data_IF_483495596528
#
_entry.id   IF_483495596528
#
_cell.length_a   1.000
_cell.length_b   1.000
_cell.length_c   1.000
_cell.angle_alpha   90.00
_cell.angle_beta   90.00
_cell.angle_gamma   90.00
#
_symmetry.space_group_name_H-M   'P 1'
#
loop_
_entity.id
_entity.type
_entity.pdbx_description
1 polymer ?
#
# COMPACT_ATOMS: atom_id res chain seq x y z
N UNK A 1 76.08 -18.10 -15.64
CA UNK A 1 74.30 -18.14 -15.19
C UNK A 1 74.19 -16.97 -14.62
N UNK A 2 73.19 -16.33 -15.40
CA UNK A 2 72.12 -15.07 -15.39
C UNK A 2 70.89 -15.43 -15.37
N UNK A 3 69.95 -15.63 -14.48
CA UNK A 3 68.52 -15.51 -13.99
C UNK A 3 68.12 -14.31 -14.89
N UNK A 4 67.62 -14.38 -15.38
CA UNK A 4 66.63 -12.90 -16.02
C UNK A 4 65.33 -13.33 -15.18
N UNK A 5 64.91 -12.16 -14.41
CA UNK A 5 63.30 -11.81 -13.70
C UNK A 5 62.13 -11.28 -14.72
N UNK A 6 61.29 -12.12 -15.12
CA UNK A 6 60.33 -11.39 -15.91
C UNK A 6 59.20 -10.35 -15.02
N UNK A 7 59.10 -9.45 -15.18
CA UNK A 7 58.09 -8.87 -14.61
C UNK A 7 56.72 -9.09 -15.28
N UNK A 8 56.01 -9.16 -14.44
CA UNK A 8 54.49 -9.42 -15.13
C UNK A 8 53.85 -8.11 -14.70
N UNK A 9 53.35 -7.53 -15.81
CA UNK A 9 52.27 -6.15 -15.15
C UNK A 9 51.43 -6.34 -15.88
N UNK A 10 50.24 -6.74 -14.75
CA UNK A 10 49.01 -7.00 -14.44
C UNK A 10 48.33 -5.86 -14.76
N UNK A 11 47.92 -4.82 -16.00
CA UNK A 11 47.12 -4.24 -16.16
C UNK A 11 45.39 -4.36 -15.36
N UNK A 12 45.25 -3.88 -14.48
CA UNK A 12 43.94 -3.20 -13.97
C UNK A 12 42.63 -2.85 -14.74
N UNK A 13 41.86 -3.60 -16.23
CA UNK A 13 40.89 -2.43 -16.40
C UNK A 13 40.16 -2.03 -15.64
N UNK A 14 39.95 -0.73 -14.96
CA UNK A 14 38.86 -0.41 -13.72
C UNK A 14 37.62 -0.17 -14.56
N UNK A 15 36.41 -0.90 -14.69
CA UNK A 15 35.27 -0.72 -15.82
C UNK A 15 34.77 0.31 -14.38
N UNK A 16 35.11 1.73 -15.27
CA UNK A 16 33.76 2.50 -14.70
C UNK A 16 32.69 2.47 -14.90
N UNK A 17 32.00 2.09 -14.01
CA UNK A 17 30.57 1.77 -14.24
C UNK A 17 29.58 2.91 -14.30
N UNK A 18 29.01 3.75 -15.46
CA UNK A 18 28.47 5.17 -15.80
C UNK A 18 27.12 4.79 -14.21
N UNK A 19 27.25 5.97 -13.77
CA UNK A 19 26.06 6.11 -13.09
C UNK A 19 24.40 5.63 -13.83
N UNK A 20 23.58 4.36 -13.70
CA UNK A 20 22.39 4.61 -14.16
C UNK A 20 21.30 5.85 -13.92
N UNK A 21 21.38 6.49 -14.69
CA UNK A 21 20.74 7.91 -14.76
C UNK A 21 19.50 7.08 -14.67
N UNK A 22 18.38 6.83 -13.79
CA UNK A 22 17.11 6.51 -14.08
C UNK A 22 16.37 7.32 -14.82
N UNK A 23 15.40 6.70 -15.78
CA UNK A 23 14.93 7.58 -16.42
C UNK A 23 13.74 8.06 -15.85
N UNK A 24 13.88 9.39 -16.70
CA UNK A 24 12.13 10.60 -16.04
C UNK A 24 10.93 9.49 -15.84
N UNK A 25 10.83 9.63 -14.75
CA UNK A 25 9.26 8.60 -14.54
C UNK A 25 7.96 9.57 -15.04
N UNK A 26 7.22 9.32 -15.86
CA UNK A 26 5.85 9.87 -16.34
C UNK A 26 5.15 10.54 -15.06
N UNK A 27 4.95 11.29 -15.06
CA UNK A 27 3.98 12.57 -14.03
C UNK A 27 2.88 11.90 -14.65
N UNK A 28 1.64 11.44 -13.95
CA UNK A 28 0.15 11.71 -13.62
C UNK A 28 0.06 13.16 -13.15
N UNK A 29 -1.31 13.20 -14.25
CA UNK A 29 -2.04 14.63 -13.96
C UNK A 29 -3.27 14.38 -13.11
N UNK A 30 -2.83 15.75 -12.06
CA UNK A 30 -4.15 15.63 -11.27
C UNK A 30 -5.22 16.63 -11.77
N UNK A 31 -6.95 15.51 -11.73
CA UNK A 31 -7.74 16.18 -12.32
C UNK A 31 -9.14 16.86 -11.50
N UNK A 32 -9.07 16.09 -10.03
CA UNK A 32 -9.59 16.62 -9.41
C UNK A 32 -8.71 16.05 -7.20
N UNK A 33 -9.76 17.27 -6.63
CA UNK A 33 -9.09 17.10 -5.18
C UNK A 33 -10.30 17.19 -4.27
N UNK A 34 -10.41 16.45 -3.79
CA UNK A 34 -12.08 16.08 -2.60
C UNK A 34 -12.04 15.93 -1.47
N UNK A 35 -11.66 17.10 -0.18
CA UNK A 35 -11.65 16.72 1.27
C UNK A 35 -12.72 15.81 1.77
N UNK A 36 -12.83 14.81 2.59
CA UNK A 36 -13.51 13.97 3.01
C UNK A 36 -13.72 14.24 4.40
N UNK A 37 -15.06 14.63 4.90
CA UNK A 37 -15.77 14.76 5.76
C UNK A 37 -16.61 13.25 7.01
N UNK A 38 -16.45 13.28 7.98
CA UNK A 38 -17.60 13.03 8.68
C UNK A 38 -16.68 11.14 9.29
N UNK A 39 -15.48 11.24 8.57
CA UNK A 39 -14.66 10.03 9.31
C UNK A 39 -14.45 10.45 10.92
N UNK A 40 -14.86 9.39 11.85
CA UNK A 40 -14.71 9.49 13.50
C UNK A 40 -13.18 9.90 13.79
N UNK A 41 -12.47 8.91 13.42
CA UNK A 41 -10.91 8.65 12.95
C UNK A 41 -10.29 9.98 12.70
N UNK A 42 -10.59 10.39 11.64
CA UNK A 42 -10.07 11.36 10.24
C UNK A 42 -9.07 10.85 9.72
N UNK A 43 -8.34 10.06 9.80
CA UNK A 43 -7.53 9.26 9.13
C UNK A 43 -8.27 8.24 7.86
N UNK A 44 -7.46 8.21 6.83
CA UNK A 44 -8.25 7.65 5.82
C UNK A 44 -6.64 6.71 5.06
N UNK A 45 -6.92 5.63 5.53
CA UNK A 45 -5.53 4.49 5.67
C UNK A 45 -6.33 3.46 4.06
N UNK A 46 -7.28 3.40 3.72
CA UNK A 46 -7.60 2.38 2.48
C UNK A 46 -8.78 2.89 1.98
N UNK A 47 -8.66 2.60 0.28
CA UNK A 47 -9.74 2.76 -0.39
C UNK A 47 -10.43 1.98 -1.22
N UNK A 48 -11.34 1.85 -1.73
CA UNK A 48 -11.54 0.34 -2.86
C UNK A 48 -13.61 0.90 -3.44
N UNK A 49 -13.06 0.97 -4.62
CA UNK A 49 -14.27 0.68 -5.26
C UNK A 49 -15.28 -0.19 -5.58
N UNK A 50 -16.07 -0.44 -5.49
CA UNK A 50 -16.89 -2.09 -4.95
C UNK A 50 -18.61 -1.62 -5.77
N UNK A 51 -18.26 -1.99 -7.35
CA UNK A 51 -19.29 -1.54 -8.10
C UNK A 51 -18.83 -0.05 -8.61
N UNK A 52 -20.27 1.00 -8.04
CA UNK A 52 -20.17 1.85 -8.08
C UNK A 52 -19.87 2.80 -7.08
N UNK A 53 -19.49 2.29 -6.07
CA UNK A 53 -19.57 2.89 -4.56
C UNK A 53 -17.73 2.93 -3.85
N UNK A 54 -17.47 4.10 -3.73
CA UNK A 54 -16.17 4.24 -2.81
C UNK A 54 -16.47 3.90 -1.65
N UNK A 55 -15.67 3.10 -1.05
CA UNK A 55 -15.79 2.76 0.45
C UNK A 55 -13.89 3.02 0.90
N UNK A 56 -14.26 3.57 2.42
CA UNK A 56 -13.00 3.69 2.95
C UNK A 56 -12.73 3.29 4.61
N UNK A 57 -11.69 2.43 4.82
CA UNK A 57 -11.20 2.18 6.22
C UNK A 57 -10.56 3.37 6.61
N UNK A 58 -10.64 3.51 8.03
CA UNK A 58 -9.33 4.21 9.28
C UNK A 58 -8.75 3.16 9.97
N UNK A 59 -7.66 3.23 10.40
CA UNK A 59 -6.71 2.87 11.34
C UNK A 59 -7.29 2.91 12.82
N UNK A 60 -7.86 4.52 13.15
CA UNK A 60 -8.83 4.29 14.21
C UNK A 60 -10.29 3.66 14.61
N UNK A 61 -10.48 3.30 13.37
CA UNK A 61 -12.11 2.79 13.62
C UNK A 61 -11.94 1.19 13.54
N UNK A 62 -12.05 0.32 14.85
CA UNK A 62 -12.07 -0.54 14.62
C UNK A 62 -13.66 -1.40 14.13
N UNK A 63 -15.10 -0.58 14.64
CA UNK A 63 -16.18 -1.15 14.50
C UNK A 63 -17.19 -0.51 13.36
N UNK A 64 -15.75 0.12 12.42
CA UNK A 64 -16.83 0.79 11.39
C UNK A 64 -16.00 0.94 10.24
N UNK A 65 -16.72 1.01 8.45
CA UNK A 65 -16.18 1.23 7.80
C UNK A 65 -16.93 2.24 6.75
N UNK A 66 -16.76 3.13 5.74
CA UNK A 66 -17.43 4.51 5.50
C UNK A 66 -17.68 3.87 3.85
N UNK A 67 -18.75 4.51 3.47
CA UNK A 67 -19.64 4.98 2.04
C UNK A 67 -19.39 6.28 1.67
N UNK A 68 -18.53 6.58 0.99
CA UNK A 68 -18.22 7.99 0.86
C UNK A 68 -19.32 8.70 -0.45
N UNK A 69 -20.39 9.96 -0.23
CA UNK A 69 -21.13 10.42 -0.86
C UNK A 69 -19.85 11.38 -1.90
N UNK A 70 -19.42 10.77 -2.90
CA UNK A 70 -19.17 11.65 -4.23
C UNK A 70 -19.52 12.53 -4.82
N UNK A 71 -20.84 12.77 -4.74
CA UNK A 71 -22.11 13.87 -5.30
C UNK A 71 -21.82 15.20 -4.83
N UNK A 72 -20.70 15.62 -4.25
CA UNK A 72 -20.28 16.93 -3.56
C UNK A 72 -18.69 17.22 -3.92
N UNK A 73 -18.12 18.49 -3.90
CA UNK A 73 -17.22 19.14 -3.56
C UNK A 73 -16.34 18.20 -2.64
N UNK A 74 -16.89 18.71 -1.27
CA UNK A 74 -16.51 17.85 0.00
C UNK A 74 -17.71 16.50 0.04
N UNK A 75 -16.29 15.65 -0.03
CA UNK A 75 -17.24 14.50 0.05
C UNK A 75 -17.55 13.82 1.58
N UNK A 76 -18.45 13.47 1.81
CA UNK A 76 -19.31 12.74 2.90
C UNK A 76 -18.85 10.97 3.38
N UNK A 77 -18.72 11.04 4.08
CA UNK A 77 -18.02 9.69 4.70
C UNK A 77 -19.45 9.04 5.38
N UNK A 78 -20.00 8.43 5.44
CA UNK A 78 -21.32 7.97 5.81
C UNK A 78 -20.52 6.58 6.54
N UNK A 79 -21.02 6.32 7.70
CA UNK A 79 -20.30 5.17 8.72
C UNK A 79 -21.41 4.12 8.64
N UNK A 80 -21.38 2.77 8.35
CA UNK A 80 -21.45 1.92 8.21
C UNK A 80 -20.41 1.00 9.81
N UNK A 81 -21.55 0.57 10.69
CA UNK A 81 -21.06 -0.35 11.85
C UNK A 81 -20.67 -1.63 11.30
N UNK A 82 -19.84 -2.15 11.94
CA UNK A 82 -19.64 -3.77 11.86
C UNK A 82 -19.57 -4.29 12.75
N UNK A 83 -19.93 -5.48 13.28
CA UNK A 83 -19.92 -6.50 14.34
C UNK A 83 -18.27 -7.15 14.23
N UNK A 84 -17.57 -6.99 14.74
CA UNK A 84 -15.82 -7.76 14.66
C UNK A 84 -16.15 -8.80 15.47
N UNK A 85 -15.85 -9.94 14.37
CA UNK A 85 -15.99 -10.78 15.91
C UNK A 85 -14.51 -10.77 16.52
N UNK A 86 -14.39 -11.81 17.39
CA UNK A 86 -13.08 -11.81 18.32
C UNK A 86 -11.88 -12.11 17.18
N UNK A 87 -10.93 -11.37 17.28
CA UNK A 87 -9.80 -11.56 16.21
C UNK A 87 -8.81 -13.06 16.38
N UNK A 88 -8.63 -13.63 15.40
CA UNK A 88 -7.56 -15.03 15.41
C UNK A 88 -6.44 -15.17 15.84
N UNK A 89 -5.73 -15.83 16.56
CA UNK A 89 -4.77 -15.92 16.61
C UNK A 89 -3.29 -15.57 15.40
N UNK A 90 -2.63 -14.24 15.96
CA UNK A 90 -1.94 -14.03 14.54
C UNK A 90 -0.71 -14.98 14.59
N UNK A 91 -0.03 -15.33 13.31
CA UNK A 91 1.33 -16.00 13.43
C UNK A 91 2.43 -15.13 13.79
N UNK A 92 2.51 -13.99 14.33
CA UNK A 92 3.29 -12.78 14.80
C UNK A 92 3.74 -13.13 16.04
N UNK A 93 5.29 -13.09 16.25
CA UNK A 93 5.56 -13.31 17.82
C UNK A 93 5.06 -12.47 18.52
N UNK A 94 5.05 -13.04 20.05
CA UNK A 94 4.75 -12.45 21.38
C UNK A 94 5.10 -10.82 21.13
N UNK A 95 6.45 -10.64 21.06
CA UNK A 95 7.12 -9.31 21.26
C UNK A 95 6.41 -8.22 19.76
N UNK A 96 6.30 -8.65 18.79
CA UNK A 96 5.58 -7.71 17.92
C UNK A 96 4.02 -7.36 18.50
N UNK A 97 3.50 -8.66 18.94
CA UNK A 97 1.80 -8.36 19.26
C UNK A 97 1.79 -7.81 20.49
N UNK A 98 2.77 -7.59 21.43
CA UNK A 98 2.65 -6.89 23.04
C UNK A 98 3.13 -5.36 22.32
N UNK A 99 4.25 -4.80 21.42
CA UNK A 99 3.83 -3.60 21.10
C UNK A 99 3.08 -2.94 20.52
N UNK A 100 2.43 -4.02 19.12
CA UNK A 100 1.08 -3.53 18.86
C UNK A 100 0.03 -3.13 19.81
N UNK A 101 -0.32 -3.76 20.27
CA UNK A 101 -1.41 -3.43 21.59
C UNK A 101 -0.68 -2.62 22.75
N UNK A 102 0.46 -2.45 22.95
CA UNK A 102 0.86 -1.22 23.72
C UNK A 102 0.56 0.14 23.13
N UNK A 103 1.00 0.44 21.52
CA UNK A 103 0.42 1.50 20.82
C UNK A 103 -0.60 1.62 20.45
N UNK A 104 -2.07 0.81 20.78
CA UNK A 104 -3.24 0.97 20.49
C UNK A 104 -3.79 1.95 21.63
N UNK A 105 -3.05 1.46 22.88
CA UNK A 105 -3.56 2.85 24.37
C UNK A 105 -3.64 4.05 23.71
N UNK A 106 -2.32 4.48 22.67
CA UNK A 106 -1.79 5.99 22.29
C UNK A 106 -2.42 6.23 21.13
N UNK A 107 -2.46 5.48 20.27
CA UNK A 107 -3.18 5.84 18.70
C UNK A 107 -4.73 5.56 18.68
N UNK A 108 -4.67 5.07 19.49
CA UNK A 108 -6.88 4.74 18.94
C UNK A 108 -6.66 3.19 17.98
N UNK A 109 -7.71 2.49 18.21
CA UNK A 109 -8.26 1.31 17.59
C UNK A 109 -6.76 0.39 17.90
N UNK A 110 -7.95 -0.84 17.61
CA UNK A 110 -6.57 -2.26 17.94
C UNK A 110 -6.71 -2.88 17.06
N UNK A 111 -7.26 -2.67 15.95
CA UNK A 111 -7.43 -3.40 14.70
C UNK A 111 -6.28 -3.10 13.80
N UNK A 112 -6.37 -1.80 13.81
CA UNK A 112 -5.29 -1.19 12.78
C UNK A 112 -6.21 -1.39 10.96
N UNK A 113 -7.08 -0.89 10.65
CA UNK A 113 -7.79 -1.43 9.74
C UNK A 113 -6.93 -0.33 8.19
N UNK A 114 -5.74 -0.95 7.58
CA UNK A 114 -4.77 -0.36 6.55
C UNK A 114 -5.18 0.03 5.45
N UNK A 115 -5.87 -1.36 4.81
CA UNK A 115 -6.56 -1.00 3.58
C UNK A 115 -7.71 -2.13 3.52
N UNK A 116 -8.23 -1.94 2.45
CA UNK A 116 -9.75 -1.95 2.12
C UNK A 116 -9.73 -2.58 0.12
N UNK A 117 -10.54 -3.46 0.16
CA UNK A 117 -11.08 -4.10 -1.52
C UNK A 117 -12.09 -4.99 -1.22
N UNK A 118 -12.67 -5.35 -2.37
CA UNK A 118 -13.69 -6.24 -3.07
C UNK A 118 -13.43 -6.99 -3.84
N UNK A 119 -14.49 -7.85 -3.54
CA UNK A 119 -14.63 -8.86 -5.09
C UNK A 119 -15.83 -8.44 -5.87
N UNK A 120 -15.94 -9.13 -6.82
CA UNK A 120 -17.00 -8.86 -7.82
C UNK A 120 -18.56 -8.99 -7.31
N UNK A 121 -18.88 -9.39 -6.68
CA UNK A 121 -20.20 -10.18 -5.34
C UNK A 121 -20.03 -8.56 -5.05
N UNK A 122 -19.18 -7.96 -4.36
CA UNK A 122 -18.84 -6.76 -3.70
C UNK A 122 -19.38 -7.04 -1.88
N UNK A 123 -18.44 -8.40 -1.24
CA UNK A 123 -17.62 -8.61 -0.13
C UNK A 123 -16.50 -7.77 0.12
N UNK A 124 -16.66 -7.20 0.44
CA UNK A 124 -15.17 -6.15 1.07
C UNK A 124 -14.08 -7.27 2.30
N UNK A 125 -13.03 -7.00 1.96
CA UNK A 125 -11.74 -7.20 2.55
C UNK A 125 -11.12 -6.11 3.04
N UNK A 126 -10.65 -5.96 4.47
CA UNK A 126 -9.97 -5.07 4.81
C UNK A 126 -8.54 -6.03 6.00
N UNK A 127 -7.60 -5.49 5.44
CA UNK A 127 -6.38 -5.62 6.07
C UNK A 127 -6.07 -5.33 7.31
N UNK A 128 -6.34 -6.32 8.52
CA UNK A 128 -5.30 -5.41 9.90
C UNK A 128 -4.11 -5.40 9.76
N UNK A 129 -3.22 -4.36 9.71
CA UNK A 129 -2.21 -4.75 9.92
C UNK A 129 -1.59 -4.90 11.40
N UNK A 130 -2.16 -4.63 12.90
CA UNK A 130 -2.09 -5.02 14.22
C UNK A 130 -2.06 -6.47 14.29
N UNK A 131 -2.81 -7.56 13.57
CA UNK A 131 -2.77 -8.92 13.57
C UNK A 131 -2.73 -9.50 12.47
N UNK A 132 -1.65 -8.60 10.75
CA UNK A 132 -1.69 -9.31 10.12
C UNK A 132 -2.79 -10.44 9.12
N UNK A 133 -4.08 -9.73 9.29
CA UNK A 133 -5.44 -10.94 9.38
C UNK A 133 -5.96 -10.03 8.47
N UNK A 134 -7.06 -10.82 7.58
CA UNK A 134 -7.86 -10.45 6.76
C UNK A 134 -9.44 -10.41 7.23
N UNK A 135 -10.21 -9.32 7.65
CA UNK A 135 -11.42 -9.61 7.62
C UNK A 135 -12.35 -9.41 6.62
N UNK A 136 -13.27 -10.15 5.80
CA UNK A 136 -14.63 -10.33 4.99
C UNK A 136 -15.72 -9.39 5.64
N UNK A 137 -16.03 -8.61 5.26
CA UNK A 137 -17.31 -7.90 5.73
C UNK A 137 -18.24 -8.33 4.15
N UNK A 138 -19.33 -9.23 4.34
CA UNK A 138 -19.76 -9.58 3.30
C UNK A 138 -21.36 -9.00 2.98
N UNK A 139 -21.46 -9.12 1.51
CA UNK A 139 -23.22 -8.13 0.96
C UNK A 139 -23.87 -8.17 2.22
N UNK A 140 -24.08 -9.87 2.78
CA UNK A 140 -25.11 -10.48 3.51
C UNK A 140 -24.87 -10.97 4.55
N UNK A 141 -24.52 -11.13 5.53
CA UNK A 141 -24.15 -11.87 6.85
C UNK A 141 -23.39 -11.03 7.51
N UNK A 142 -22.70 -11.96 8.78
CA UNK A 142 -22.38 -10.94 9.62
C UNK A 142 -20.87 -11.10 9.13
N UNK A 143 -19.75 -9.82 9.76
CA UNK A 143 -18.25 -10.05 9.85
C UNK A 143 -17.53 -11.21 9.98
N UNK A 144 -16.60 -11.82 9.43
CA UNK A 144 -15.80 -13.06 9.46
C UNK A 144 -14.39 -12.43 9.32
N UNK A 145 -13.00 -13.33 9.73
CA UNK A 145 -12.02 -13.34 9.43
C UNK A 145 -11.39 -14.70 8.73
N UNK A 146 -10.78 -14.09 7.94
CA UNK A 146 -10.28 -15.14 6.49
C UNK A 146 -9.42 -15.87 7.43
N UNK A 147 -9.86 -17.72 7.11
CA UNK A 147 -9.67 -18.34 7.59
C UNK A 147 -7.91 -18.58 6.64
N UNK A 148 -6.63 -18.51 7.53
CA UNK A 148 -5.73 -17.92 6.70
C UNK A 148 -4.75 -19.09 7.58
N UNK A 149 -3.90 -20.24 6.92
CA UNK A 149 -3.43 -21.10 7.30
C UNK A 149 -1.72 -20.65 7.93
N UNK A 150 -1.29 -21.05 9.02
CA UNK A 150 -0.24 -20.20 9.50
C UNK A 150 1.07 -20.27 9.10
N UNK A 151 1.12 -20.78 7.83
CA UNK A 151 2.45 -21.18 7.11
C UNK A 151 3.05 -19.61 6.43
N UNK A 152 1.39 -18.57 6.08
CA UNK A 152 1.60 -17.74 5.42
C UNK A 152 2.78 -16.63 6.01
N UNK A 153 2.33 -16.38 7.29
CA UNK A 153 2.95 -15.37 8.27
C UNK A 153 4.13 -15.63 8.76
N UNK A 154 4.84 -17.49 8.72
CA UNK A 154 6.01 -18.00 8.43
C UNK A 154 6.89 -17.42 7.60
N UNK A 155 6.49 -17.96 6.19
CA UNK A 155 7.34 -17.64 5.05
C UNK A 155 7.61 -16.41 4.88
N UNK A 156 6.69 -15.25 5.30
CA UNK A 156 6.78 -13.99 5.22
C UNK A 156 7.85 -13.36 5.65
N UNK A 157 7.99 -13.98 7.20
CA UNK A 157 9.13 -13.84 8.00
C UNK A 157 10.27 -14.02 7.65
N UNK A 158 10.09 -15.59 7.23
CA UNK A 158 11.71 -15.99 6.51
C UNK A 158 12.21 -15.28 5.77
N UNK A 159 11.38 -14.67 4.83
CA UNK A 159 12.23 -13.66 3.59
C UNK A 159 11.79 -12.12 4.00
N UNK A 160 12.04 -12.21 5.32
CA UNK A 160 12.56 -10.42 5.98
C UNK A 160 11.28 -9.92 6.17
N UNK A 161 10.09 -10.10 5.67
CA UNK A 161 8.99 -9.23 6.10
C UNK A 161 8.12 -9.54 7.23
N UNK A 162 7.51 -8.54 7.71
CA UNK A 162 6.93 -8.37 9.01
C UNK A 162 7.71 -8.74 9.96
N UNK A 163 9.08 -8.01 10.40
CA UNK A 163 9.92 -8.08 11.14
C UNK A 163 10.05 -7.58 12.20
N UNK A 164 9.42 -5.89 11.92
CA UNK A 164 9.22 -4.66 12.71
C UNK A 164 7.78 -4.18 12.95
N UNK A 165 7.78 -3.88 14.03
CA UNK A 165 6.45 -3.25 14.67
C UNK A 165 6.38 -2.07 13.74
N UNK A 166 5.18 -1.83 13.69
CA UNK A 166 4.46 -0.44 12.59
C UNK A 166 4.82 -0.67 10.57
N UNK A 167 5.29 -1.73 10.36
CA UNK A 167 5.75 -2.34 9.18
C UNK A 167 5.23 -3.35 8.91
N UNK A 168 3.70 -3.98 9.00
CA UNK A 168 3.67 -4.84 8.53
C UNK A 168 2.53 -5.26 7.53
N UNK A 169 1.43 -5.34 7.37
CA UNK A 169 0.50 -5.63 6.37
C UNK A 169 -0.12 -4.17 5.85
N UNK A 170 0.16 -3.44 4.71
CA UNK A 170 -0.77 -1.99 4.69
C UNK A 170 -2.43 -2.00 3.69
N UNK A 171 -1.87 -2.99 2.54
CA UNK A 171 -2.70 -2.85 1.20
C UNK A 171 -3.24 -4.20 1.47
N UNK A 172 -4.16 -4.63 0.85
CA UNK A 172 -4.73 -5.61 0.06
C UNK A 172 -5.66 -5.77 -1.24
N UNK A 173 -5.39 -6.89 -2.11
CA UNK A 173 -6.23 -6.72 -3.62
C UNK A 173 -6.57 -7.98 -3.86
N UNK A 174 -7.64 -8.04 -3.73
CA UNK A 174 -8.75 -9.36 -4.26
C UNK A 174 -8.76 -9.87 -5.61
N UNK A 175 -8.90 -10.81 -6.02
CA UNK A 175 -9.54 -11.24 -7.93
C UNK A 175 -10.99 -11.00 -7.52
N UNK A 176 -11.84 -10.90 -9.12
CA UNK A 176 -12.90 -10.59 -8.71
C UNK A 176 -13.32 -12.12 -8.32
N UNK A 177 -13.00 -13.22 -8.75
CA UNK A 177 -13.39 -14.38 -8.33
C UNK A 177 -13.53 -14.90 -6.51
N UNK A 178 -12.94 -13.99 -6.03
CA UNK A 178 -13.03 -13.47 -4.90
C UNK A 178 -12.43 -14.99 -3.82
N UNK A 179 -11.04 -15.40 -4.98
CA UNK A 179 -10.04 -16.83 -4.51
C UNK A 179 -9.11 -16.52 -4.39
N UNK A 180 -8.25 -15.09 -4.58
CA UNK A 180 -6.94 -14.97 -4.52
C UNK A 180 -6.91 -13.26 -4.09
N UNK A 181 -5.92 -13.29 -2.96
CA UNK A 181 -5.74 -12.41 -2.46
C UNK A 181 -4.11 -11.51 -2.34
N UNK A 182 -3.60 -10.65 -2.69
CA UNK A 182 -2.43 -10.43 -2.61
C UNK A 182 -2.02 -8.80 -1.40
N UNK A 183 -1.18 -9.01 -0.49
CA UNK A 183 -0.87 -8.12 0.37
C UNK A 183 0.22 -7.57 0.62
N UNK A 184 0.11 -6.31 0.66
CA UNK A 184 1.52 -5.49 0.62
C UNK A 184 2.31 -5.21 1.95
N UNK A 185 3.55 -5.85 2.55
CA UNK A 185 4.40 -5.63 3.76
C UNK A 185 4.83 -4.41 3.19
N UNK A 186 5.00 -3.51 4.22
CA UNK A 186 5.27 -2.22 4.32
C UNK A 186 5.98 -1.60 4.25
N UNK A 187 7.51 -1.37 4.81
CA UNK A 187 9.05 -0.89 4.81
C UNK A 187 9.82 -1.58 5.52
N UNK A 188 10.54 -1.04 5.86
CA UNK A 188 12.50 -1.83 6.07
C UNK A 188 12.48 -2.81 4.80
N UNK A 189 12.53 -3.81 4.59
CA UNK A 189 12.21 -4.79 3.30
C UNK A 189 10.15 -4.61 3.30
N UNK A 190 9.96 -3.95 1.94
CA UNK A 190 8.82 -4.14 1.60
C UNK A 190 8.29 -5.12 0.92
N UNK A 191 7.24 -6.27 0.35
CA UNK A 191 7.02 -7.24 0.30
C UNK A 191 5.61 -7.35 -0.89
N UNK A 192 5.18 -8.36 -1.29
CA UNK A 192 4.09 -8.94 -2.37
C UNK A 192 4.15 -10.22 -1.64
N UNK A 193 2.89 -10.47 -1.17
CA UNK A 193 2.65 -12.12 -0.52
C UNK A 193 0.92 -12.41 -1.45
N UNK A 194 1.05 -13.55 -1.72
CA UNK A 194 -0.47 -13.84 -2.64
C UNK A 194 -0.41 -15.31 -1.65
N UNK A 195 -1.88 -15.01 -1.27
CA UNK A 195 -2.74 -16.63 -1.41
C UNK A 195 -4.26 -16.14 -1.88
N UNK A 196 -3.94 -18.22 -1.91
CA UNK A 196 -5.62 -18.65 -2.65
C UNK A 196 -6.32 -19.25 -1.61
N UNK A 197 -7.41 -19.09 -2.09
CA UNK A 197 -8.64 -20.07 -1.31
C UNK A 197 -9.35 -21.46 -2.14
N UNK A 198 -8.72 -22.41 -2.79
CA UNK A 198 -8.80 -23.43 -3.43
C UNK A 198 -10.09 -24.35 -2.63
N UNK A 199 -10.38 -24.21 -1.52
CA UNK A 199 -11.59 -24.43 -0.46
C UNK A 199 -12.49 -23.58 0.35
N UNK A 200 -11.67 -23.85 1.79
CA UNK A 200 -12.27 -23.35 3.11
C UNK A 200 -10.98 -22.52 3.61
N UNK A 201 -9.60 -23.31 3.21
CA UNK A 201 -8.70 -22.42 3.67
C UNK A 201 -8.04 -21.57 3.37
N UNK A 202 -7.37 -20.40 3.29
CA UNK A 202 -6.47 -19.62 2.34
C UNK A 202 -5.31 -19.99 2.76
N UNK A 203 -4.29 -20.25 1.68
CA UNK A 203 -2.95 -20.53 1.40
C UNK A 203 -1.86 -20.52 0.68
N UNK A 204 -0.72 -20.84 0.75
CA UNK A 204 0.13 -20.66 -0.38
C UNK A 204 -0.29 -21.29 -1.42
N UNK A 205 -0.12 -21.22 -3.01
CA UNK A 205 -0.33 -22.02 -3.86
C UNK A 205 1.43 -21.96 -4.58
N UNK A 206 2.39 -22.88 -3.77
CA UNK A 206 3.73 -22.61 -3.67
C UNK A 206 4.42 -21.85 -3.67
N UNK A 207 4.87 -20.66 -3.72
CA UNK A 207 5.69 -19.83 -2.60
C UNK A 207 4.84 -18.64 -2.31
N UNK A 208 4.48 -17.97 -0.99
CA UNK A 208 3.39 -17.04 -0.74
C UNK A 208 3.81 -15.96 -1.31
N UNK A 209 5.53 -15.49 -1.14
CA UNK A 209 6.01 -14.18 -1.23
C UNK A 209 6.76 -14.08 -2.49
N UNK A 210 5.91 -13.28 -3.29
CA UNK A 210 6.32 -12.83 -4.81
C UNK A 210 7.13 -11.71 -4.88
N UNK A 211 7.52 -11.02 -3.76
CA UNK A 211 8.68 -10.21 -3.52
C UNK A 211 9.19 -9.55 -2.48
N UNK A 212 9.97 -9.60 -2.22
CA UNK A 212 10.79 -9.75 -0.72
C UNK A 212 12.33 -8.58 -1.01
N UNK A 213 11.46 -7.50 -1.11
CA UNK A 213 13.02 -6.32 -0.90
C UNK A 213 13.35 -5.55 -0.50
N UNK A 214 14.75 -4.60 0.58
CA UNK A 214 15.48 -3.93 1.22
C UNK A 214 15.56 -2.75 0.89
N UNK A 215 16.02 -1.53 0.80
CA UNK A 215 16.68 -0.69 -0.32
C UNK A 215 16.03 0.79 0.32
N UNK A 216 17.11 1.89 0.32
CA UNK A 216 16.55 3.29 0.52
C UNK A 216 16.50 3.90 -0.79
N UNK A 217 15.71 5.01 -0.74
CA UNK A 217 15.77 5.75 -2.07
C UNK A 217 15.86 7.31 -1.84
N UNK A 218 15.90 8.12 -2.44
CA UNK A 218 15.81 8.95 -2.44
C UNK A 218 14.60 10.07 -2.64
N UNK A 219 13.74 10.66 -1.57
CA UNK A 219 12.53 11.14 -1.72
C UNK A 219 12.72 12.21 -2.94
N UNK A 220 11.19 12.34 -3.25
CA UNK A 220 11.77 13.60 -5.01
C UNK A 220 12.13 15.52 -4.55
N UNK A 221 12.53 15.93 -4.93
CA UNK A 221 13.48 16.90 -3.93
C UNK A 221 12.12 18.01 -4.21
N UNK A 222 11.19 18.11 -4.47
CA UNK A 222 10.10 19.03 -4.00
C UNK A 222 9.87 18.72 -2.84
N UNK A 223 10.06 17.65 -2.32
CA UNK A 223 9.52 17.36 -0.18
C UNK A 223 10.25 18.76 0.30
N UNK A 224 9.65 18.41 1.11
CA UNK A 224 10.19 19.63 2.58
C UNK A 224 11.22 18.39 3.27
N UNK A 225 12.80 19.24 3.39
CA UNK A 225 13.19 18.09 4.02
C UNK A 225 13.76 16.70 3.50
N UNK A 226 13.82 16.72 1.87
CA UNK A 226 13.80 15.57 1.32
C UNK A 226 15.05 14.60 1.67
N UNK A 227 14.96 13.51 1.93
CA UNK A 227 16.00 12.75 2.42
C UNK A 227 15.73 11.40 1.70
N UNK A 228 16.84 10.13 2.33
CA UNK A 228 17.09 9.00 1.52
C UNK A 228 16.71 8.33 2.69
N UNK A 229 15.51 7.62 2.45
CA UNK A 229 14.50 7.00 3.53
C UNK A 229 13.95 4.90 2.63
N UNK A 230 13.48 4.37 3.56
CA UNK A 230 13.49 2.74 3.03
C UNK A 230 12.27 3.18 1.94
N UNK A 231 12.42 2.04 0.97
CA UNK A 231 11.17 2.09 -0.10
C UNK A 231 10.03 1.18 1.06
N UNK A 232 8.80 1.40 0.84
CA UNK A 232 7.81 1.27 1.31
C UNK A 232 6.57 0.61 0.12
N UNK A 233 5.52 0.02 0.45
CA UNK A 233 4.03 -0.23 -0.13
C UNK A 233 3.37 0.31 0.95
N UNK A 234 2.34 1.43 0.59
CA UNK A 234 1.44 2.39 1.18
C UNK A 234 -0.05 1.05 0.93
N UNK A 235 -0.39 0.78 -0.60
CA UNK A 235 -1.21 0.28 -0.90
C UNK A 235 -1.19 -0.73 -1.94
N UNK A 236 -2.23 -1.42 -2.72
CA UNK A 236 -2.43 -2.46 -3.65
C UNK A 236 -3.53 -2.33 -3.92
N UNK A 237 -3.47 -2.54 -5.06
CA UNK A 237 -5.17 -2.18 -6.34
C UNK A 237 -4.88 -3.36 -7.18
N UNK A 238 -5.97 -4.03 -7.71
CA UNK A 238 -5.91 -5.23 -8.93
C UNK A 238 -6.76 -4.62 -9.77
N UNK A 239 -6.20 -4.77 -11.05
CA UNK A 239 -6.51 -3.85 -12.21
C UNK A 239 -6.51 -4.61 -13.63
N UNK A 240 -7.42 -5.46 -14.43
CA UNK A 240 -7.18 -5.62 -15.57
C UNK A 240 -5.81 -6.78 -15.49
N UNK A 241 -6.29 -7.99 -14.10
CA UNK A 241 -5.49 -8.58 -13.75
C UNK A 241 -3.92 -8.17 -14.04
N UNK A 242 -3.96 -6.87 -13.37
CA UNK A 242 -2.54 -6.18 -13.05
C UNK A 242 -2.33 -5.46 -11.80
N UNK A 243 -1.03 -6.00 -11.02
CA UNK A 243 -0.89 -5.49 -9.26
C UNK A 243 -0.71 -3.79 -9.62
N UNK A 244 -1.44 -3.14 -9.07
CA UNK A 244 -0.67 -1.76 -8.69
C UNK A 244 -0.41 -1.34 -7.58
N UNK A 245 0.72 -1.02 -6.95
CA UNK A 245 1.57 -0.32 -5.89
C UNK A 245 1.80 0.92 -5.81
N UNK A 246 0.96 0.91 -4.48
CA UNK A 246 1.54 2.83 -3.69
C UNK A 246 2.67 2.69 -3.38
N UNK A 247 3.53 3.56 -3.62
CA UNK A 247 5.01 3.47 -3.15
C UNK A 247 5.30 5.38 -2.74
N UNK A 248 4.58 5.28 -1.56
CA UNK A 248 4.49 6.55 -1.12
C UNK A 248 5.40 7.29 -0.50
N UNK A 249 6.20 7.10 0.12
CA UNK A 249 7.77 7.56 -0.29
C UNK A 249 8.35 7.96 -1.45
N UNK A 250 8.10 7.88 -2.10
CA UNK A 250 8.68 7.93 -3.81
C UNK A 250 7.42 8.81 -4.19
N UNK A 251 6.96 8.84 -3.87
CA UNK A 251 5.27 9.61 -4.98
C UNK A 251 4.89 9.15 -6.04
N UNK A 252 4.93 7.75 -6.69
CA UNK A 252 4.85 7.17 -7.19
C UNK A 252 3.79 5.62 -7.37
N UNK A 253 2.85 5.39 -8.50
CA UNK A 253 2.47 4.22 -8.61
C UNK A 253 3.22 3.11 -9.36
N UNK A 254 3.28 2.16 -9.68
CA UNK A 254 4.10 0.85 -10.33
C UNK A 254 2.95 0.04 -10.44
N UNK A 255 3.08 -0.79 -11.71
CA UNK A 255 2.18 -1.84 -12.86
C UNK A 255 3.03 -2.59 -12.30
N UNK A 256 2.47 -3.77 -11.80
CA UNK A 256 3.31 -5.09 -11.46
C UNK A 256 2.78 -6.06 -12.21
N UNK A 257 3.49 -7.00 -12.98
CA UNK A 257 3.16 -8.77 -13.49
C UNK A 257 2.82 -9.32 -12.01
N UNK A 258 1.00 -10.12 -11.98
CA UNK A 258 0.28 -10.28 -11.10
C UNK A 258 0.58 -11.42 -10.03
N UNK A 259 1.45 -12.20 -11.17
CA UNK A 259 2.32 -13.27 -10.51
C UNK A 259 3.59 -13.12 -9.88
N UNK A 260 3.87 -12.95 -10.90
CA UNK A 260 6.00 -12.83 -10.32
C UNK A 260 6.19 -11.21 -9.16
N UNK A 261 5.42 -10.29 -9.72
CA UNK A 261 5.64 -9.16 -8.70
C UNK A 261 6.21 -8.51 -9.62
N UNK A 262 6.96 -8.48 -10.78
CA UNK A 262 7.72 -7.44 -11.41
C UNK A 262 7.11 -6.67 -11.98
N UNK A 263 8.44 -5.38 -11.74
CA UNK A 263 7.86 -3.84 -12.31
C UNK A 263 7.46 -3.70 -13.76
N UNK A 264 6.74 -3.66 -14.29
CA UNK A 264 6.17 -3.09 -15.76
C UNK A 264 6.42 -1.77 -15.99
N UNK A 265 6.02 -0.89 -15.48
CA UNK A 265 6.11 0.45 -15.47
C UNK A 265 5.91 1.60 -14.14
N UNK A 266 6.39 2.00 -13.96
CA UNK A 266 5.98 3.59 -13.12
C UNK A 266 5.27 4.86 -13.36
N UNK A 267 4.67 5.60 -12.64
CA UNK A 267 4.35 6.32 -13.07
C UNK A 267 4.65 7.52 -11.75
N UNK A 268 4.84 9.20 -11.77
CA UNK A 268 5.12 9.70 -10.83
C UNK A 268 3.47 10.38 -10.35
N UNK A 269 3.42 10.91 -9.28
CA UNK A 269 2.16 12.18 -8.73
C UNK A 269 2.76 13.40 -7.99
N UNK A 270 4.14 13.14 -8.10
CA UNK A 270 4.75 14.03 -7.14
C UNK A 270 5.07 15.67 -7.25
N UNK A 271 4.87 15.59 -8.60
CA UNK A 271 4.43 17.00 -9.26
C UNK A 271 3.25 17.91 -8.80
N UNK A 272 1.77 17.03 -8.71
CA UNK A 272 0.88 17.86 -7.81
C UNK A 272 0.83 17.66 -6.78
N UNK A 273 1.42 16.52 -6.01
CA UNK A 273 1.14 16.35 -4.75
C UNK A 273 2.09 17.48 -3.84
N UNK A 274 2.99 17.19 -4.57
CA UNK A 274 3.95 18.53 -3.94
C UNK A 274 4.12 20.02 -4.39
N UNK A 275 3.19 20.54 -4.69
CA UNK A 275 3.01 21.78 -5.39
C UNK A 275 2.76 22.59 -4.00
N UNK A 276 2.98 23.31 -3.65
CA UNK A 276 3.65 24.33 -2.39
C UNK A 276 2.10 24.90 -1.62
N UNK A 277 0.96 24.52 -2.15
CA UNK A 277 0.15 24.56 -1.69
C UNK A 277 -1.02 23.18 -1.31
N UNK A 278 -0.29 22.47 -1.41
CA UNK A 278 -0.48 20.73 -0.97
C UNK A 278 0.03 20.28 -0.45
N UNK A 279 1.44 20.51 0.24
CA UNK A 279 2.58 19.93 0.98
C UNK A 279 2.13 20.16 2.46
N UNK A 280 2.42 19.13 2.90
CA UNK A 280 2.33 19.26 4.61
C UNK A 280 3.82 18.81 5.56
N UNK A 281 3.87 19.18 6.19
CA UNK A 281 4.68 19.69 7.36
C UNK A 281 5.19 18.39 7.72
N UNK A 282 5.43 16.94 6.82
CA UNK A 282 5.57 16.02 7.37
C UNK A 282 6.69 15.24 6.44
N UNK A 283 7.72 14.62 7.09
CA UNK A 283 9.07 14.05 6.31
C UNK A 283 8.66 12.96 5.90
N UNK A 284 7.99 12.15 5.15
CA UNK A 284 7.20 11.17 4.93
C UNK A 284 5.96 11.43 3.93
N UNK A 285 5.83 10.68 2.82
CA UNK A 285 4.38 10.38 2.29
C UNK A 285 2.97 9.64 2.05
N UNK A 286 1.79 10.25 2.70
CA UNK A 286 0.86 10.52 3.37
C UNK A 286 -0.21 9.55 2.46
N UNK A 287 0.19 9.47 0.84
CA UNK A 287 -0.73 8.40 0.56
C UNK A 287 -0.75 6.99 0.85
N UNK A 288 -1.99 6.72 1.04
CA UNK A 288 -2.17 5.25 1.74
C UNK A 288 -3.25 4.77 1.39
N UNK A 289 -3.86 5.67 0.34
CA UNK A 289 -4.99 3.95 -0.31
C UNK A 289 -4.60 4.34 -1.82
N UNK A 290 -5.24 3.50 -2.62
CA UNK A 290 -5.14 3.21 -3.73
C UNK A 290 -6.44 2.87 -4.86
N UNK A 291 -6.88 3.42 -5.41
CA UNK A 291 -8.09 2.88 -6.61
C UNK A 291 -7.43 2.92 -7.63
N UNK A 292 -7.93 1.91 -8.64
CA UNK A 292 -7.49 2.45 -9.88
C UNK A 292 -8.45 1.68 -10.73
N UNK A 293 -9.08 2.50 -11.97
CA UNK A 293 -9.84 2.34 -13.01
C UNK A 293 -9.55 3.09 -13.95
N UNK A 294 -10.35 2.90 -15.26
CA UNK A 294 -10.07 3.39 -16.57
C UNK A 294 -9.87 4.63 -16.75
N UNK A 295 -10.27 5.61 -15.95
CA UNK A 295 -10.17 6.60 -16.03
C UNK A 295 -8.80 7.40 -15.25
N UNK A 296 -8.67 6.69 -14.16
CA UNK A 296 -7.29 7.06 -13.79
C UNK A 296 -7.27 6.36 -12.49
N UNK A 297 -6.04 6.55 -11.25
CA UNK A 297 -6.28 6.62 -10.04
C UNK A 297 -7.03 7.89 -8.85
N UNK A 298 -7.27 6.78 -8.08
CA UNK A 298 -7.96 7.54 -6.76
C UNK A 298 -6.63 7.60 -5.61
N UNK A 299 -6.60 8.40 -4.94
CA UNK A 299 -5.21 7.90 -4.47
C UNK A 299 -5.57 8.72 -2.75
N UNK A 300 -5.83 8.19 -1.75
CA UNK A 300 -6.18 8.67 -0.60
C UNK A 300 -4.54 9.28 0.60
N UNK A 301 -5.12 10.54 1.34
CA UNK A 301 -4.19 10.41 2.28
C UNK A 301 -4.22 10.54 3.92
N UNK A 302 -3.87 9.84 4.44
CA UNK A 302 -3.81 9.96 5.50
C UNK A 302 -2.81 11.19 5.87
N UNK A 303 -3.77 12.35 6.45
CA UNK A 303 -2.54 13.06 7.00
C UNK A 303 -2.32 13.46 8.72
N UNK A 304 -2.30 12.66 9.24
CA UNK A 304 -1.79 12.27 10.70
C UNK A 304 -2.46 13.92 11.42
N UNK A 305 -3.57 13.99 11.28
CA UNK A 305 -4.45 15.41 11.86
C UNK A 305 -3.77 16.62 11.65
N UNK A 306 -2.18 16.56 10.81
CA UNK A 306 -1.18 17.63 9.98
C UNK A 306 -2.39 18.54 9.35
N UNK A 307 -2.01 19.87 9.31
CA UNK A 307 -2.67 20.60 8.09
C UNK A 307 -2.54 21.11 6.97
N UNK A 308 -2.54 20.86 5.88
CA UNK A 308 -1.71 21.28 4.71
C UNK A 308 -1.72 22.69 4.43
N UNK A 309 -0.71 22.72 3.95
CA UNK A 309 0.23 24.02 3.47
C UNK A 309 -1.13 25.11 3.53
N UNK A 310 -2.17 25.09 2.47
CA UNK A 310 -3.40 26.22 2.34
C UNK A 310 -4.46 26.28 3.65
N UNK A 311 -4.31 25.40 4.56
CA UNK A 311 -5.09 25.12 5.94
C UNK A 311 -5.91 24.41 6.17
N UNK A 312 -6.36 23.40 4.93
CA UNK A 312 -6.96 22.05 4.48
C UNK A 312 -6.27 20.84 5.73
N UNK A 313 -7.39 20.60 6.93
CA UNK A 313 -6.78 19.37 7.84
C UNK A 313 -7.76 18.63 7.42
N UNK A 314 -8.87 18.06 6.36
CA UNK A 314 -9.34 16.62 6.59
C UNK A 314 -8.60 15.99 5.37
N UNK A 315 -8.72 14.63 5.80
CA UNK A 315 -8.42 13.59 4.99
C UNK A 315 -8.79 13.98 3.53
N UNK A 316 -7.65 13.89 2.76
CA UNK A 316 -8.28 13.79 0.91
C UNK A 316 -8.14 12.78 0.13
N UNK A 317 -9.03 12.98 -1.08
CA UNK A 317 -8.95 11.92 -1.80
C UNK A 317 -8.55 12.79 -3.33
N UNK A 318 -7.32 12.29 -3.48
CA UNK A 318 -6.91 13.29 -5.00
C UNK A 318 -7.44 12.07 -6.31
N UNK A 319 -7.59 12.89 -7.66
CA UNK A 319 -8.11 12.13 -8.66
C UNK A 319 -6.87 12.21 -9.96
N UNK A 320 -6.49 11.05 -9.96
CA UNK A 320 -5.25 11.17 -11.27
C UNK A 320 -5.86 10.61 -12.55
N UNK A 321 -5.57 11.77 -13.62
CA UNK A 321 -6.22 10.55 -15.02
C UNK A 321 -5.22 9.79 -15.25
N UNK A 322 -5.83 8.68 -15.85
CA UNK A 322 -5.07 7.68 -16.60
C UNK A 322 -4.00 8.14 -17.70
N UNK A 323 -3.18 7.56 -17.59
CA UNK A 323 -1.71 8.08 -18.58
C UNK A 323 -2.44 8.08 -19.97
N UNK A 324 -1.46 8.63 -20.76
CA UNK A 324 -1.76 8.81 -22.56
C UNK A 324 -1.54 7.15 -23.22
N UNK A 325 -2.73 6.88 -23.50
CA UNK A 325 -3.44 5.53 -23.59
C UNK A 325 -3.30 4.25 -22.86
N UNK A 326 -3.38 4.86 -21.56
CA UNK A 326 -4.18 4.05 -20.54
C UNK A 326 -3.24 3.49 -19.64
N UNK A 327 -3.92 2.69 -18.50
CA UNK A 327 -2.48 1.70 -17.83
C UNK A 327 -1.84 0.58 -18.44
N UNK A 328 -2.41 -0.10 -19.79
CA UNK A 328 -1.71 -0.60 -20.69
C UNK A 328 -1.18 -0.55 -21.35
N UNK A 329 -1.04 0.90 -21.40
CA UNK A 329 0.19 1.44 -22.51
C UNK A 329 1.68 0.46 -22.51
N UNK A 330 2.81 0.43 -23.34
CA UNK A 330 3.80 0.13 -23.34
C UNK A 330 4.65 1.33 -23.17
N UNK A 331 6.10 0.82 -22.29
CA UNK A 331 7.11 2.17 -22.07
C UNK A 331 7.64 2.91 -23.48
#
# INVERSE_FOLDING_TARGET
>A
MRSGFALAILLFCALETAPVVAEPKTELSLIAEHPVEGMRGGNLSGLALCGDELWAVSDRDDDQIYLLDTRTATWQAQALNIDVPPVPESGLPWGLRSRTKAASFVRGGDLDFEGITCDAVGNRYIVSEAHAAVLQVPMAGAPQWLKIAPGMVREARASGLLLHFNALFEGVAINPEGNQIWLTAERERRGLVSIKRPQSLWDCDGPCVLLSEAGIEMQPGQMPKAKAISRNFSDVALFKGKLFTLESSQYQLCRRDAVTAAVERCWSFAADMLAPQRQYDQPYGLAEALVIDDGGAWIGLDNNFGPRADGEKRPMVYRFAAPAGGWGAQP
#
